data_IF_017240489285
#
_entry.id   IF_017240489285
#
_cell.length_a   1.000
_cell.length_b   1.000
_cell.length_c   1.000
_cell.angle_alpha   90.00
_cell.angle_beta   90.00
_cell.angle_gamma   90.00
#
_symmetry.space_group_name_H-M   'P 1'
#
loop_
_entity.id
_entity.type
_entity.pdbx_description
1 polymer ?
#
# COMPACT_ATOMS: atom_id res chain seq x y z
N UNK A 1 18.23 -15.82 11.50
CA UNK A 1 18.32 -14.70 10.56
C UNK A 1 17.45 -13.86 10.79
N UNK A 2 17.00 -12.77 10.31
CA UNK A 2 16.32 -11.49 10.67
C UNK A 2 15.22 -11.07 9.21
N UNK A 3 14.23 -10.94 10.36
CA UNK A 3 13.16 -11.03 9.43
C UNK A 3 12.87 -9.79 8.84
N UNK A 4 12.55 -9.43 7.11
CA UNK A 4 12.33 -8.43 7.20
C UNK A 4 10.82 -7.58 7.08
N UNK A 5 10.92 -6.19 7.17
CA UNK A 5 10.05 -5.41 7.73
C UNK A 5 9.66 -4.90 6.09
N UNK A 6 8.51 -4.90 5.73
CA UNK A 6 7.97 -4.33 4.34
C UNK A 6 6.80 -3.67 4.82
N UNK A 7 6.67 -2.05 3.83
CA UNK A 7 5.58 -1.59 4.41
C UNK A 7 5.16 -1.40 2.66
N UNK A 8 3.97 -1.45 2.29
CA UNK A 8 2.76 -1.41 1.56
C UNK A 8 2.55 -0.57 0.97
N UNK A 9 2.19 0.61 0.06
CA UNK A 9 1.36 1.60 -0.34
C UNK A 9 0.65 1.40 -1.39
N UNK A 10 -1.04 1.78 -0.93
CA UNK A 10 -1.85 1.80 -2.16
C UNK A 10 -2.12 2.96 -2.55
N UNK A 11 -1.71 3.45 -3.74
CA UNK A 11 -1.25 4.89 -3.55
C UNK A 11 -2.90 5.41 -4.83
N UNK A 12 -2.90 6.61 -4.29
CA UNK A 12 -4.22 7.39 -4.64
C UNK A 12 -4.10 8.56 -4.95
N UNK A 13 -5.30 9.41 -5.77
CA UNK A 13 -4.53 10.98 -6.31
C UNK A 13 -5.06 11.85 -4.83
N UNK A 14 -5.77 11.38 -4.41
CA UNK A 14 -5.93 11.82 -2.83
C UNK A 14 -5.75 12.16 -1.82
N UNK A 15 -5.48 10.42 -1.80
CA UNK A 15 -5.01 9.57 -0.45
C UNK A 15 -3.90 8.45 -0.66
N UNK A 16 -2.64 8.22 0.01
CA UNK A 16 -2.69 6.88 0.06
C UNK A 16 -2.10 6.53 0.98
N UNK A 17 -2.88 4.96 1.29
CA UNK A 17 -2.99 3.92 2.47
C UNK A 17 -1.23 3.66 2.50
N UNK A 18 -1.36 3.04 3.89
CA UNK A 18 -0.22 2.53 4.05
C UNK A 18 -0.56 1.36 5.20
N UNK A 19 0.72 0.08 4.86
CA UNK A 19 0.27 -1.03 5.64
C UNK A 19 1.90 -1.34 5.81
N UNK A 20 2.05 -2.22 7.22
CA UNK A 20 3.15 -2.95 7.61
C UNK A 20 3.21 -4.09 8.20
N UNK A 21 4.31 -5.04 7.76
CA UNK A 21 4.17 -6.20 7.98
C UNK A 21 5.43 -6.84 7.90
N UNK A 22 5.82 -8.05 9.03
CA UNK A 22 6.80 -8.98 9.06
C UNK A 22 6.95 -10.01 8.10
N UNK A 23 7.89 -10.36 7.58
CA UNK A 23 7.98 -11.27 6.62
C UNK A 23 7.79 -12.38 7.60
N UNK A 24 8.41 -12.87 8.69
CA UNK A 24 8.83 -13.74 9.44
C UNK A 24 7.13 -14.27 9.70
N UNK A 25 6.33 -13.49 10.31
CA UNK A 25 4.90 -13.93 10.22
C UNK A 25 3.75 -13.90 9.88
N UNK A 26 4.21 -13.10 7.81
CA UNK A 26 3.44 -13.14 6.90
C UNK A 26 1.85 -12.38 7.56
N UNK A 27 1.68 -11.34 8.31
CA UNK A 27 0.66 -10.42 9.27
C UNK A 27 1.10 -9.27 8.47
N UNK A 28 0.35 -8.13 8.21
CA UNK A 28 0.04 -7.40 8.00
C UNK A 28 -1.15 -6.49 8.76
N UNK A 29 -0.78 -4.66 9.16
CA UNK A 29 -1.44 -4.36 9.63
C UNK A 29 -1.65 -2.22 8.92
N UNK A 30 -2.41 -1.94 9.14
CA UNK A 30 -2.72 -0.54 8.91
C UNK A 30 -2.32 0.07 9.60
N UNK A 31 -1.21 1.30 8.71
CA UNK A 31 -0.23 2.30 9.49
C UNK A 31 -1.28 3.68 9.60
N UNK A 32 -0.94 4.47 8.25
CA UNK A 32 -1.44 5.87 7.78
C UNK A 32 -1.89 6.09 6.33
N UNK A 33 -3.01 6.67 6.59
CA UNK A 33 -3.40 7.16 5.10
C UNK A 33 -3.03 8.82 5.41
N UNK A 34 -1.93 8.99 3.72
CA UNK A 34 -1.21 10.23 3.99
C UNK A 34 -2.21 10.96 2.48
N UNK A 35 -2.67 12.20 3.00
CA UNK A 35 -3.51 12.96 2.08
C UNK A 35 -2.24 13.25 0.57
N UNK A 36 -3.40 13.20 -0.44
CA UNK A 36 -2.19 13.55 -1.56
C UNK A 36 -2.84 14.61 -2.50
N UNK A 37 -1.94 15.46 -2.71
CA UNK A 37 -2.45 16.21 -3.36
C UNK A 37 -2.49 16.37 -5.56
N UNK A 38 -3.03 15.81 -6.04
CA UNK A 38 -3.32 15.55 -7.52
C UNK A 38 -1.99 14.36 -7.37
N UNK A 39 -1.93 13.35 -6.82
CA UNK A 39 -0.98 12.41 -6.77
C UNK A 39 0.24 12.57 -5.68
N UNK A 40 0.33 13.72 -5.53
CA UNK A 40 1.49 14.09 -4.71
C UNK A 40 1.31 14.15 -3.22
N UNK A 41 2.18 13.16 -2.50
CA UNK A 41 1.99 13.40 -0.79
C UNK A 41 2.92 14.12 -0.52
N UNK A 42 3.14 14.46 0.69
CA UNK A 42 3.73 15.22 1.40
C UNK A 42 5.29 14.27 2.12
N UNK A 43 6.47 14.75 1.73
CA UNK A 43 6.87 13.84 1.17
C UNK A 43 7.86 13.50 2.60
N UNK A 44 7.53 15.06 3.54
CA UNK A 44 7.85 14.85 5.15
C UNK A 44 7.29 13.91 5.83
N UNK A 45 6.18 13.61 5.63
CA UNK A 45 5.34 12.40 6.49
C UNK A 45 5.54 11.43 6.09
N UNK A 46 5.78 10.90 4.94
CA UNK A 46 6.36 9.69 4.53
C UNK A 46 7.80 9.31 4.81
N UNK A 47 9.15 10.04 4.48
CA UNK A 47 10.15 10.23 5.22
C UNK A 47 10.22 9.96 6.62
N UNK A 48 9.35 10.37 7.56
CA UNK A 48 9.31 10.29 8.90
C UNK A 48 8.62 9.21 9.32
N UNK A 49 7.65 8.64 8.72
CA UNK A 49 7.16 6.89 8.75
C UNK A 49 8.48 6.04 8.30
N UNK A 50 9.10 6.02 7.97
CA UNK A 50 10.18 5.55 7.20
C UNK A 50 11.37 5.35 8.05
N UNK A 51 11.66 6.85 8.71
CA UNK A 51 12.63 6.69 9.59
C UNK A 51 12.12 5.75 11.07
N UNK A 52 10.86 5.94 11.22
CA UNK A 52 10.44 5.47 12.35
C UNK A 52 10.39 3.92 12.01
N UNK A 53 9.49 3.19 11.07
CA UNK A 53 9.60 1.66 11.56
C UNK A 53 11.00 0.90 10.20
N UNK A 54 11.51 1.35 9.90
CA UNK A 54 12.84 1.24 8.80
C UNK A 54 12.84 -0.15 8.22
N UNK A 55 11.66 -0.03 7.38
CA UNK A 55 11.63 -1.24 6.14
C UNK A 55 12.57 -1.69 5.54
N UNK A 56 12.60 -2.64 4.95
CA UNK A 56 13.55 -3.49 4.29
C UNK A 56 13.37 -3.42 3.09
N UNK A 57 12.10 -3.63 2.52
CA UNK A 57 11.22 -3.46 1.32
C UNK A 57 10.15 -2.54 1.19
N UNK A 58 9.67 -1.69 0.34
CA UNK A 58 8.06 -1.23 -0.10
C UNK A 58 7.74 -1.95 -1.19
N UNK A 59 6.71 -2.11 -1.20
CA UNK A 59 5.62 -2.67 -1.80
C UNK A 59 4.52 -1.60 -2.47
N UNK A 60 4.54 -1.41 -3.78
CA UNK A 60 3.46 -0.17 -4.37
C UNK A 60 2.31 -1.23 -4.78
N UNK A 61 1.54 -1.36 -4.73
CA UNK A 61 0.02 -1.34 -5.07
C UNK A 61 0.13 -0.95 -6.44
N UNK A 62 0.37 -1.74 -7.89
CA UNK A 62 -0.44 -1.14 -9.32
C UNK A 62 -1.64 -1.71 -9.49
N UNK A 63 -2.83 0.00 -9.55
CA UNK A 63 -4.22 -0.34 -9.69
C UNK A 63 -4.19 -1.10 -11.30
N UNK A 64 -5.17 -2.36 -10.96
CA UNK A 64 -5.87 -2.45 -12.67
C UNK A 64 -7.26 -3.09 -12.56
N UNK A 65 -7.38 -3.21 -13.47
CA UNK A 65 -9.40 -3.68 -13.16
C UNK A 65 -9.28 -5.00 -13.44
N UNK A 66 -10.59 -5.47 -13.18
CA UNK A 66 -11.03 -6.61 -12.68
C UNK A 66 -10.23 -7.77 -13.53
N UNK A 67 -10.09 -7.47 -15.22
CA UNK A 67 -9.21 -8.25 -16.03
C UNK A 67 -8.01 -8.49 -16.05
N UNK A 68 -7.31 -7.23 -15.34
CA UNK A 68 -5.72 -7.62 -14.71
C UNK A 68 -5.12 -6.45 -15.79
N UNK A 69 -5.78 -5.58 -16.64
CA UNK A 69 -5.27 -4.28 -17.20
C UNK A 69 -5.12 -3.21 -16.30
N UNK A 70 -4.18 -2.62 -16.59
CA UNK A 70 -3.00 -1.60 -16.01
C UNK A 70 -4.48 -0.37 -16.31
N UNK A 71 -4.63 0.54 -15.32
CA UNK A 71 -5.31 1.48 -15.61
C UNK A 71 -4.67 2.85 -15.98
N UNK A 72 -5.34 3.41 -17.44
CA UNK A 72 -4.19 4.48 -18.25
C UNK A 72 -3.95 5.61 -17.47
N UNK A 73 -4.91 6.14 -16.70
CA UNK A 73 -4.70 7.10 -15.71
C UNK A 73 -3.36 7.01 -13.82
N UNK A 74 -3.89 6.16 -13.72
CA UNK A 74 -3.92 5.63 -12.37
C UNK A 74 -2.28 5.15 -12.36
N UNK A 75 -1.94 3.79 -13.38
CA UNK A 75 -0.97 2.94 -13.30
C UNK A 75 0.42 3.75 -13.77
N UNK A 76 0.35 4.76 -14.37
CA UNK A 76 1.78 5.14 -14.71
C UNK A 76 2.01 5.93 -13.51
N UNK A 77 1.46 6.78 -13.01
CA UNK A 77 1.55 7.63 -11.75
C UNK A 77 1.90 6.79 -10.30
N UNK A 78 0.99 5.52 -10.16
CA UNK A 78 2.01 4.72 -8.80
C UNK A 78 2.93 4.53 -9.39
N UNK A 79 3.62 3.50 -10.80
CA UNK A 79 4.96 3.92 -10.99
C UNK A 79 6.02 4.83 -10.59
N UNK A 80 5.75 5.77 -10.58
CA UNK A 80 6.43 7.23 -10.96
C UNK A 80 6.35 7.14 -8.77
N UNK A 81 5.41 6.79 -8.42
CA UNK A 81 5.36 7.21 -7.23
C UNK A 81 6.64 5.88 -6.59
N UNK A 82 6.35 5.08 -7.12
CA UNK A 82 7.68 3.75 -6.54
C UNK A 82 8.71 4.57 -6.80
N UNK A 83 8.78 4.89 -7.83
CA UNK A 83 10.50 5.28 -8.62
C UNK A 83 10.98 6.53 -7.52
N UNK A 84 9.94 7.59 -7.43
CA UNK A 84 10.33 8.41 -6.29
C UNK A 84 10.78 8.17 -4.80
N UNK A 85 10.13 6.70 -4.22
CA UNK A 85 10.46 6.50 -3.24
C UNK A 85 11.54 6.03 -2.82
N UNK A 86 11.96 5.01 -4.55
CA UNK A 86 13.56 4.60 -4.84
C UNK A 86 14.28 5.54 -4.62
N UNK A 87 14.10 6.20 -5.40
CA UNK A 87 15.08 7.42 -4.92
C UNK A 87 15.10 8.52 -4.30
N UNK A 88 14.55 8.35 -3.46
CA UNK A 88 14.64 9.38 -2.34
C UNK A 88 15.44 8.83 -1.32
N UNK A 89 14.68 7.28 -0.69
CA UNK A 89 15.39 6.53 -0.20
C UNK A 89 16.32 5.76 0.38
N UNK A 90 16.30 5.81 -1.20
CA UNK A 90 17.57 4.01 -0.97
C UNK A 90 16.98 3.19 -0.86
N UNK A 91 15.34 2.57 -0.70
CA UNK A 91 14.69 1.50 -0.35
C UNK A 91 14.07 0.84 -1.90
N UNK A 92 14.50 -0.78 -1.87
CA UNK A 92 14.25 -1.62 -2.53
C UNK A 92 12.48 -1.58 -2.77
N UNK A 93 12.03 -1.12 -3.93
CA UNK A 93 10.34 -1.02 -4.78
C UNK A 93 10.15 -2.20 -4.97
N UNK A 94 8.97 -2.83 -4.53
CA UNK A 94 8.39 -3.83 -6.08
C UNK A 94 7.27 -3.14 -6.30
N UNK A 95 6.79 -3.73 -7.12
CA UNK A 95 4.86 -3.18 -7.43
C UNK A 95 4.64 -4.39 -7.75
N UNK A 96 3.11 -4.57 -6.97
CA UNK A 96 2.16 -5.48 -6.73
C UNK A 96 1.06 -5.50 -7.68
N UNK A 97 0.45 -6.07 -8.08
CA UNK A 97 -1.24 -6.11 -9.03
C UNK A 97 -2.41 -6.33 -7.58
N UNK A 98 -2.78 -5.09 -7.75
CA UNK A 98 -3.55 -4.52 -6.44
C UNK A 98 -5.63 -4.72 -6.86
N UNK A 99 -5.78 -5.42 -7.93
CA UNK A 99 -6.70 -5.69 -8.85
C UNK A 99 -7.68 -6.30 -7.81
N UNK A 100 -9.08 -5.84 -7.52
CA UNK A 100 -10.18 -6.10 -6.47
C UNK A 100 -10.05 -5.54 -4.61
N UNK A 101 -8.22 -5.41 -4.15
CA UNK A 101 -7.84 -4.64 -3.28
C UNK A 101 -9.01 -3.98 -2.88
N UNK A 102 -9.67 -2.92 -3.10
CA UNK A 102 -10.89 -2.04 -2.62
C UNK A 102 -11.68 -2.61 -2.30
N UNK A 103 -11.97 -3.19 -2.96
CA UNK A 103 -13.47 -4.14 -2.85
C UNK A 103 -13.35 -4.89 -1.71
N UNK A 104 -12.03 -5.68 -1.76
CA UNK A 104 -12.03 -6.84 -0.48
C UNK A 104 -11.83 -6.07 0.87
N UNK A 105 -11.27 -4.62 0.55
CA UNK A 105 -11.10 -4.31 1.83
C UNK A 105 -12.45 -3.67 2.39
N UNK A 106 -13.22 -3.21 1.61
CA UNK A 106 -14.53 -2.67 1.43
C UNK A 106 -15.24 -3.76 2.52
N UNK A 107 -15.14 -5.11 1.84
CA UNK A 107 -16.36 -6.21 2.57
C UNK A 107 -15.62 -6.47 3.56
N UNK A 108 -14.18 -6.59 4.28
CA UNK A 108 -13.70 -6.53 5.14
C UNK A 108 -13.89 -5.82 6.01
N UNK A 109 -14.31 -4.53 6.16
CA UNK A 109 -14.24 -3.42 6.81
C UNK A 109 -16.02 -3.15 7.38
N UNK A 110 -16.81 -3.80 6.56
CA UNK A 110 -18.05 -3.75 6.59
C UNK A 110 -18.49 -4.95 8.01
N UNK A 111 -17.53 -6.09 7.50
CA UNK A 111 -18.13 -7.39 8.78
C UNK A 111 -17.56 -6.45 9.98
N UNK A 112 -16.39 -5.96 10.02
CA UNK A 112 -15.89 -5.53 11.18
C UNK A 112 -16.54 -4.40 11.85
N UNK A 113 -17.30 -3.21 10.98
CA UNK A 113 -17.83 -2.43 11.84
C UNK A 113 -18.77 -1.56 11.16
N UNK A 114 -19.28 -1.94 9.87
CA UNK A 114 -20.70 -1.42 9.17
C UNK A 114 -19.81 0.07 8.14
N UNK A 115 -20.51 1.06 8.92
CA UNK A 115 -20.59 2.34 7.22
C UNK A 115 -19.26 3.19 8.40
N UNK A 116 -19.14 3.59 9.46
CA UNK A 116 -18.03 4.16 10.16
C UNK A 116 -16.55 3.59 9.92
N UNK A 117 -16.33 2.20 9.90
CA UNK A 117 -15.11 1.48 9.25
C UNK A 117 -14.95 1.78 7.90
N UNK A 118 -15.87 1.93 6.82
CA UNK A 118 -15.41 2.74 5.70
C UNK A 118 -15.33 4.16 5.34
N UNK A 119 -14.83 4.75 6.35
CA UNK A 119 -14.73 5.87 5.81
C UNK A 119 -13.07 6.09 5.17
N UNK A 120 -13.14 6.99 4.43
CA UNK A 120 -11.96 6.71 3.04
C UNK A 120 -10.64 6.16 3.98
N UNK A 121 -9.62 6.78 4.72
CA UNK A 121 -8.80 6.81 5.50
C UNK A 121 -8.65 4.97 5.80
N UNK A 122 -9.47 4.93 6.47
CA UNK A 122 -9.57 3.32 6.40
C UNK A 122 -9.48 2.67 5.48
N UNK A 123 -10.77 2.70 4.66
CA UNK A 123 -10.42 1.78 3.41
C UNK A 123 -9.38 1.78 2.76
N UNK A 124 -8.63 3.12 2.42
CA UNK A 124 -6.89 3.18 1.55
C UNK A 124 -6.18 2.11 2.55
N UNK A 125 -6.04 2.24 3.75
CA UNK A 125 -5.22 1.46 4.69
C UNK A 125 -5.66 0.05 4.78
N UNK A 126 -6.91 -0.31 4.43
CA UNK A 126 -6.87 -1.55 4.65
C UNK A 126 -6.73 -2.42 3.45
N UNK A 127 -6.86 -1.52 2.06
CA UNK A 127 -6.53 -1.42 1.24
C UNK A 127 -4.74 -1.93 0.69
N UNK A 128 -3.97 -0.98 1.87
CA UNK A 128 -3.15 -1.30 2.10
C UNK A 128 -2.63 -2.88 2.55
N UNK A 129 -3.18 -3.05 3.52
CA UNK A 129 -3.25 -4.55 4.27
C UNK A 129 -3.39 -5.24 3.03
N UNK A 130 -4.19 -5.66 2.45
CA UNK A 130 -4.81 -6.32 0.94
C UNK A 130 -3.69 -6.72 0.60
N UNK A 131 -3.32 -5.48 -0.25
CA UNK A 131 -1.88 -5.81 -1.15
C UNK A 131 -0.55 -6.93 -0.51
N UNK A 132 -0.38 -6.30 0.50
CA UNK A 132 0.77 -6.67 1.75
C UNK A 132 0.64 -8.03 1.92
N UNK A 133 -0.99 -8.54 2.23
CA UNK A 133 -1.10 -9.76 2.50
C UNK A 133 -0.72 -10.64 1.40
N UNK A 134 -1.39 -10.22 0.14
CA UNK A 134 -1.56 -10.73 -1.08
C UNK A 134 0.04 -11.19 -1.53
N UNK A 135 1.12 -9.31 -1.35
CA UNK A 135 2.09 -10.32 -1.77
C UNK A 135 3.04 -11.47 -0.70
N UNK A 136 2.90 -11.60 0.15
CA UNK A 136 3.24 -12.31 1.02
C UNK A 136 2.92 -13.89 0.59
N UNK A 137 1.51 -14.13 0.36
CA UNK A 137 0.97 -15.27 -0.35
C UNK A 137 2.08 -15.49 -1.92
N UNK A 138 1.81 -14.41 -2.55
CA UNK A 138 2.96 -14.63 -3.16
C UNK A 138 4.24 -15.10 -3.49
N UNK A 139 5.06 -14.87 -2.53
CA UNK A 139 6.42 -15.14 -1.83
C UNK A 139 6.84 -16.85 -1.61
N UNK A 140 5.69 -16.97 -0.94
CA UNK A 140 5.33 -18.55 -0.29
C UNK A 140 4.76 -19.30 -1.18
N UNK A 141 3.52 -18.97 -2.39
CA UNK A 141 2.99 -19.94 -2.56
C UNK A 141 3.58 -20.12 -4.20
#
# INVERSE_FOLDING_TARGET
MTSRTIIAFDYGTKSIGSAIGQEVTGTASPLKAFKAKDGVPNWDDIEAMLKEWQPDLIVVGLPTDLHGKALETITPRAKKFANRIHGRFGLPVELHDERLSTAEARAELFEMGGYKALSKGNVDCQSAVVILESWFEAQWG
#
